data_IF_520828084305
#
_entry.id   IF_520828084305
#
_cell.length_a   1.000
_cell.length_b   1.000
_cell.length_c   1.000
_cell.angle_alpha   90.00
_cell.angle_beta   90.00
_cell.angle_gamma   90.00
#
_symmetry.space_group_name_H-M   'P 1'
#
loop_
_entity.id
_entity.type
_entity.pdbx_description
1 polymer ?
#
# COMPACT_ATOMS: atom_id res chain seq x y z
N UNK A 1 8.83 18.13 -17.38
CA UNK A 1 8.15 17.60 -16.71
C UNK A 1 8.64 16.41 -15.53
N UNK A 2 8.53 17.06 -14.33
CA UNK A 2 9.12 16.41 -13.73
C UNK A 2 8.52 15.39 -12.55
N UNK A 3 8.09 14.34 -13.71
CA UNK A 3 7.59 12.54 -13.09
C UNK A 3 8.71 11.76 -12.96
N UNK A 4 8.64 11.35 -11.50
CA UNK A 4 9.29 10.34 -11.51
C UNK A 4 8.96 8.83 -11.73
N UNK A 5 9.44 8.06 -12.11
CA UNK A 5 8.90 6.60 -12.66
C UNK A 5 9.31 5.58 -11.67
N UNK A 6 8.77 4.81 -11.23
CA UNK A 6 8.80 3.62 -10.80
C UNK A 6 9.37 2.42 -11.36
N UNK A 7 10.32 1.50 -11.64
CA UNK A 7 10.41 0.41 -12.19
C UNK A 7 9.38 -1.01 -11.41
N UNK A 8 8.87 -1.80 -11.84
CA UNK A 8 7.91 -2.68 -11.72
C UNK A 8 9.20 -3.77 -10.49
N UNK A 9 10.63 -3.60 -10.98
CA UNK A 9 11.03 -4.08 -10.19
C UNK A 9 11.48 -3.98 -9.19
N UNK A 10 10.93 -2.70 -8.78
CA UNK A 10 11.71 -1.65 -7.68
C UNK A 10 10.42 -1.82 -6.54
N UNK A 11 9.62 -2.94 -7.10
CA UNK A 11 8.85 -3.72 -5.85
C UNK A 11 9.24 -4.75 -5.02
N UNK A 12 9.15 -4.58 -3.30
CA UNK A 12 9.33 -6.05 -3.42
C UNK A 12 8.77 -6.93 -3.37
N UNK A 13 9.54 -8.25 -3.70
CA UNK A 13 8.91 -9.30 -4.19
C UNK A 13 8.65 -9.37 -5.63
N UNK A 14 8.90 -8.60 -6.49
CA UNK A 14 8.65 -8.57 -7.78
C UNK A 14 9.96 -8.73 -8.68
N UNK A 15 10.59 -9.50 -9.05
CA UNK A 15 12.05 -10.13 -9.65
C UNK A 15 11.73 -9.82 -10.65
N UNK A 16 12.89 -9.74 -11.82
CA UNK A 16 12.93 -10.01 -12.75
C UNK A 16 12.12 -10.99 -13.62
N UNK A 17 12.72 -11.91 -13.08
CA UNK A 17 11.59 -13.03 -14.07
C UNK A 17 10.07 -12.46 -13.93
N UNK A 18 9.30 -12.04 -13.11
CA UNK A 18 8.17 -11.58 -13.27
C UNK A 18 8.46 -10.68 -14.04
N UNK A 19 8.95 -9.82 -14.12
CA UNK A 19 8.73 -8.59 -14.92
C UNK A 19 9.06 -9.40 -16.38
N UNK A 20 9.94 -10.19 -16.99
CA UNK A 20 10.37 -10.49 -18.04
C UNK A 20 8.98 -11.07 -18.79
N UNK A 21 8.51 -12.20 -17.24
CA UNK A 21 7.10 -12.85 -17.92
C UNK A 21 5.88 -11.69 -18.14
N UNK A 22 6.09 -10.74 -17.39
CA UNK A 22 4.68 -10.01 -17.87
C UNK A 22 4.71 -9.10 -18.82
N UNK A 23 5.96 -8.36 -19.43
CA UNK A 23 6.59 -8.01 -20.37
C UNK A 23 5.67 -9.15 -21.59
N UNK A 24 6.20 -10.21 -21.72
CA UNK A 24 6.30 -11.48 -22.89
C UNK A 24 4.27 -11.51 -22.82
N UNK A 25 3.95 -11.36 -21.48
CA UNK A 25 2.20 -11.72 -21.78
C UNK A 25 1.83 -10.54 -22.31
N UNK A 26 2.11 -9.23 -22.31
CA UNK A 26 2.20 -8.23 -22.54
C UNK A 26 1.62 -7.53 -23.99
N UNK A 27 2.92 -8.31 -25.05
CA UNK A 27 3.22 -8.33 -25.98
C UNK A 27 2.63 -9.29 -26.91
N UNK A 28 2.12 -10.19 -26.26
CA UNK A 28 1.54 -11.66 -26.93
C UNK A 28 0.03 -11.83 -26.99
N UNK A 29 -0.38 -10.69 -25.75
CA UNK A 29 -1.77 -10.97 -25.64
C UNK A 29 -2.97 -9.82 -25.76
N UNK A 30 -3.84 -9.88 -26.09
CA UNK A 30 -4.76 -8.26 -25.74
C UNK A 30 -5.23 -8.57 -24.62
N UNK A 31 -4.67 -7.70 -23.95
CA UNK A 31 -5.64 -7.33 -22.09
C UNK A 31 -6.38 -6.12 -22.34
N UNK A 32 -7.40 -6.13 -22.16
CA UNK A 32 -7.81 -4.96 -21.97
C UNK A 32 -7.62 -4.45 -20.29
N UNK A 33 -6.62 -3.15 -20.25
CA UNK A 33 -6.67 -3.15 -18.88
C UNK A 33 -7.54 -1.86 -18.42
N UNK A 34 -8.80 -1.74 -18.61
CA UNK A 34 -9.67 -1.07 -17.98
C UNK A 34 -10.59 -2.08 -18.03
N UNK A 35 -10.63 -3.19 -18.07
CA UNK A 35 -11.57 -4.46 -17.23
C UNK A 35 -10.48 -5.33 -16.06
N UNK A 36 -10.77 -5.24 -14.93
CA UNK A 36 -10.36 -5.45 -13.71
C UNK A 36 -10.35 -7.09 -13.72
N UNK A 37 -11.35 -8.13 -14.47
CA UNK A 37 -11.11 -9.43 -14.23
C UNK A 37 -10.23 -10.12 -15.79
N UNK A 38 -10.14 -8.99 -16.37
CA UNK A 38 -8.68 -9.11 -17.47
C UNK A 38 -7.96 -9.34 -16.57
N UNK A 39 -7.38 -8.41 -15.96
CA UNK A 39 -5.96 -8.03 -15.65
C UNK A 39 -6.33 -8.93 -14.54
N UNK A 40 -6.68 -9.36 -13.47
CA UNK A 40 -6.93 -10.52 -12.29
C UNK A 40 -6.45 -11.42 -12.63
N UNK A 41 -7.31 -11.95 -13.85
CA UNK A 41 -6.84 -13.53 -14.20
C UNK A 41 -5.54 -13.68 -15.05
N UNK A 42 -5.43 -12.79 -16.08
CA UNK A 42 -3.97 -12.67 -16.03
C UNK A 42 -3.31 -12.86 -14.94
N UNK A 43 -2.88 -12.38 -14.03
CA UNK A 43 -2.00 -12.06 -13.01
C UNK A 43 -2.10 -13.77 -12.18
N UNK A 44 -3.46 -14.14 -12.57
CA UNK A 44 -3.94 -15.82 -11.38
C UNK A 44 -3.16 -16.14 -12.22
N UNK A 45 -3.28 -16.64 -13.67
CA UNK A 45 -2.69 -17.36 -14.34
C UNK A 45 -1.71 -18.03 -14.54
N UNK A 46 -0.61 -16.53 -14.55
CA UNK A 46 0.51 -16.59 -14.84
C UNK A 46 1.35 -15.82 -13.98
N UNK A 47 1.43 -15.21 -13.05
CA UNK A 47 2.16 -14.76 -12.11
C UNK A 47 1.94 -15.50 -10.68
N UNK A 48 2.79 -15.54 -9.69
CA UNK A 48 2.83 -16.02 -8.36
C UNK A 48 2.12 -14.71 -7.45
N UNK A 49 1.32 -15.60 -6.52
CA UNK A 49 0.63 -14.47 -5.72
C UNK A 49 1.44 -13.56 -4.90
N UNK A 50 2.16 -14.13 -4.56
CA UNK A 50 3.26 -12.90 -3.92
C UNK A 50 3.02 -11.11 -4.35
N UNK A 51 4.14 -11.73 -6.05
CA UNK A 51 4.47 -10.04 -6.48
C UNK A 51 2.88 -10.02 -7.24
N UNK A 52 1.98 -10.43 -7.52
CA UNK A 52 0.50 -10.20 -8.15
C UNK A 52 0.05 -9.51 -6.75
N UNK A 53 0.06 -9.85 -5.67
CA UNK A 53 -0.13 -9.03 -4.42
C UNK A 53 0.35 -7.88 -4.08
N UNK A 54 1.59 -8.01 -4.23
CA UNK A 54 2.61 -6.83 -4.03
C UNK A 54 2.27 -5.86 -5.20
N UNK A 55 1.77 -6.35 -6.34
CA UNK A 55 1.66 -5.19 -7.20
C UNK A 55 0.54 -4.74 -7.01
N UNK A 56 -0.24 -5.03 -6.55
CA UNK A 56 -2.26 -4.41 -6.29
C UNK A 56 -2.12 -3.69 -5.22
N UNK A 57 -0.99 -4.37 -3.71
CA UNK A 57 -0.90 -3.22 -2.59
C UNK A 57 0.19 -1.91 -2.98
N UNK A 58 0.91 -2.30 -3.47
CA UNK A 58 2.06 -0.71 -3.68
C UNK A 58 1.03 0.43 -4.66
N UNK A 59 0.19 0.28 -5.22
CA UNK A 59 -0.65 0.69 -6.47
C UNK A 59 -0.17 0.91 -8.07
N UNK A 60 0.55 -0.66 -8.29
CA UNK A 60 1.18 -0.51 -9.59
C UNK A 60 -0.40 -0.93 -10.05
N UNK A 61 -1.43 -1.10 -9.95
CA UNK A 61 -2.68 -1.58 -10.78
C UNK A 61 -3.82 -0.18 -10.74
N UNK A 62 -3.26 1.06 -9.75
CA UNK A 62 -4.31 1.76 -9.71
C UNK A 62 -5.12 1.85 -10.99
N UNK A 63 -4.54 2.66 -12.23
CA UNK A 63 -4.68 2.10 -13.40
C UNK A 63 -6.28 1.98 -13.87
N UNK A 64 -6.91 0.70 -13.17
CA UNK A 64 -7.90 0.23 -13.21
C UNK A 64 -9.13 0.72 -12.63
N UNK A 65 -8.87 2.15 -11.55
CA UNK A 65 -9.94 2.63 -11.26
C UNK A 65 -10.78 1.86 -10.03
N UNK A 66 -9.95 1.01 -9.27
CA UNK A 66 -10.77 0.22 -8.14
C UNK A 66 -9.61 0.23 -6.89
N UNK A 67 -10.33 0.82 -5.49
CA UNK A 67 -9.99 0.39 -4.43
C UNK A 67 -8.36 -1.01 -4.40
N UNK A 68 -7.47 -0.53 -3.85
CA UNK A 68 -6.46 -1.59 -3.74
C UNK A 68 -7.21 -3.03 -2.80
N UNK A 69 -7.89 -2.86 -2.18
CA UNK A 69 -8.62 -3.63 -0.74
C UNK A 69 -9.61 -4.22 -1.61
N UNK A 70 -10.35 -3.50 -2.69
CA UNK A 70 -11.09 -4.65 -3.35
C UNK A 70 -10.71 -5.00 -3.85
N UNK A 71 -9.68 -4.94 -4.70
CA UNK A 71 -8.67 -5.63 -5.90
C UNK A 71 -8.17 -6.87 -5.12
N UNK A 72 -7.75 -6.17 -4.17
CA UNK A 72 -7.10 -7.97 -3.23
C UNK A 72 -7.92 -8.94 -2.92
N UNK A 73 -9.32 -8.16 -2.36
CA UNK A 73 -10.52 -8.87 -1.72
C UNK A 73 -10.71 -10.10 -3.09
N UNK A 74 -11.09 -9.41 -4.05
CA UNK A 74 -11.46 -9.85 -5.39
C UNK A 74 -10.59 -10.91 -6.15
N UNK A 75 -9.06 -10.91 -5.85
CA UNK A 75 -8.33 -11.63 -6.43
C UNK A 75 -7.69 -12.42 -5.72
N UNK A 76 -8.27 -12.81 -4.00
CA UNK A 76 -8.10 -14.07 -2.97
C UNK A 76 -9.72 -14.57 -3.19
N UNK A 77 -10.47 -14.08 -3.47
CA UNK A 77 -11.77 -15.00 -3.87
C UNK A 77 -11.80 -15.54 -5.38
N UNK A 78 -11.48 -15.24 -6.59
CA UNK A 78 -10.48 -16.23 -7.78
C UNK A 78 -9.37 -16.98 -7.62
N UNK A 79 -8.40 -16.50 -7.00
CA UNK A 79 -6.98 -17.60 -6.19
C UNK A 79 -7.66 -18.62 -6.05
N UNK A 80 -8.79 -18.94 -5.08
CA UNK A 80 -9.74 -20.45 -4.61
C UNK A 80 -10.06 -21.05 -5.70
N UNK A 81 -10.50 -20.35 -6.78
CA UNK A 81 -10.65 -21.44 -8.18
C UNK A 81 -9.64 -22.24 -8.54
N UNK A 82 -10.05 -23.68 -9.33
CA UNK A 82 -9.41 -24.42 -9.85
C UNK A 82 -8.92 -23.66 -11.19
N UNK A 83 -7.32 -24.37 -11.74
CA UNK A 83 -7.03 -23.74 -12.85
C UNK A 83 -7.78 -24.15 -13.95
N UNK A 84 -8.76 -24.81 -14.09
CA UNK A 84 -9.50 -24.86 -15.23
C UNK A 84 -10.52 -23.83 -15.44
N UNK A 85 -11.36 -23.75 -13.72
CA UNK A 85 -12.38 -22.67 -13.29
C UNK A 85 -11.85 -21.32 -13.64
N UNK A 86 -10.81 -20.76 -13.45
CA UNK A 86 -10.13 -19.62 -13.76
C UNK A 86 -9.86 -19.53 -15.41
N UNK A 87 -9.25 -20.52 -16.25
CA UNK A 87 -9.95 -20.58 -18.00
C UNK A 87 -10.85 -20.26 -18.46
N UNK A 88 -12.16 -21.22 -17.48
CA UNK A 88 -13.46 -20.70 -18.05
C UNK A 88 -13.66 -19.40 -17.46
N UNK A 89 -13.26 -18.75 -16.50
CA UNK A 89 -13.52 -17.33 -16.11
C UNK A 89 -12.86 -16.32 -16.95
N UNK A 90 -12.09 -16.47 -17.54
CA UNK A 90 -11.10 -16.15 -18.62
C UNK A 90 -11.97 -15.99 -19.83
N UNK A 91 -12.67 -16.96 -20.36
CA UNK A 91 -13.84 -16.61 -21.45
C UNK A 91 -15.01 -16.02 -21.05
N UNK A 92 -14.78 -15.33 -19.58
CA UNK A 92 -16.42 -14.91 -19.33
C UNK A 92 -15.78 -13.30 -18.86
N UNK A 93 -14.63 -12.74 -18.90
CA UNK A 93 -14.27 -11.72 -18.38
C UNK A 93 -15.00 -10.58 -18.49
N UNK A 94 -15.82 -10.41 -19.29
CA UNK A 94 -16.92 -9.28 -19.50
C UNK A 94 -18.01 -8.42 -18.32
N UNK A 95 -18.12 -10.13 -17.66
CA UNK A 95 -18.87 -9.61 -16.62
C UNK A 95 -18.46 -8.20 -15.98
N UNK A 96 -19.29 -7.58 -14.92
CA UNK A 96 -19.30 -6.02 -14.40
C UNK A 96 -19.26 -6.55 -12.96
N UNK A 97 -19.34 -7.46 -12.81
CA UNK A 97 -19.61 -7.72 -11.53
C UNK A 97 -18.58 -9.37 -10.91
N UNK A 98 -18.29 -9.83 -9.88
CA UNK A 98 -17.72 -10.44 -9.63
C UNK A 98 -18.61 -11.77 -9.18
N UNK A 99 -19.69 -11.50 -9.10
CA UNK A 99 -20.79 -12.64 -8.61
C UNK A 99 -21.46 -13.09 -10.08
N UNK A 100 -21.14 -12.24 -10.76
CA UNK A 100 -21.39 -12.82 -12.31
C UNK A 100 -20.66 -13.67 -12.44
N UNK A 101 -19.57 -12.90 -12.68
CA UNK A 101 -18.74 -14.15 -13.18
C UNK A 101 -18.47 -15.19 -12.50
N UNK A 102 -18.60 -15.74 -11.21
CA UNK A 102 -18.47 -16.57 -9.94
C UNK A 102 -19.63 -17.46 -10.94
N UNK A 103 -21.14 -17.20 -11.18
CA UNK A 103 -22.15 -17.65 -11.36
C UNK A 103 -21.96 -18.09 -12.61
N UNK A 104 -21.27 -17.94 -13.68
CA UNK A 104 -20.94 -18.26 -15.14
C UNK A 104 -20.08 -19.59 -15.07
N UNK A 105 -18.91 -19.81 -13.85
CA UNK A 105 -18.13 -21.10 -13.88
C UNK A 105 -19.26 -21.71 -12.85
N UNK A 106 -19.90 -21.60 -12.49
CA UNK A 106 -21.29 -22.75 -11.86
C UNK A 106 -22.29 -23.37 -13.27
N UNK A 107 -21.90 -22.53 -14.60
CA UNK A 107 -22.52 -23.42 -15.86
C UNK A 107 -21.86 -24.29 -16.24
N UNK A 108 -20.45 -24.33 -16.30
CA UNK A 108 -19.44 -25.02 -16.19
C UNK A 108 -19.68 -26.38 -15.78
N UNK A 109 -19.23 -27.27 -15.91
CA UNK A 109 -19.31 -28.99 -15.38
C UNK A 109 -18.07 -28.83 -13.97
N UNK A 110 -19.22 -28.43 -12.98
CA UNK A 110 -18.21 -29.06 -11.48
C UNK A 110 -18.71 -29.73 -11.08
N UNK A 111 -18.14 -30.48 -9.79
CA UNK A 111 -18.72 -31.36 -8.74
C UNK A 111 -19.40 -30.50 -7.68
N UNK A 112 -20.27 -31.08 -7.44
CA UNK A 112 -21.35 -31.03 -6.43
C UNK A 112 -20.53 -29.93 -5.23
N UNK A 113 -19.48 -30.56 -4.67
CA UNK A 113 -18.44 -30.17 -3.14
C UNK A 113 -18.34 -28.71 -4.12
N UNK A 114 -17.68 -28.51 -5.39
CA UNK A 114 -17.13 -27.45 -6.15
C UNK A 114 -18.52 -26.43 -5.89
N UNK A 115 -19.62 -26.35 -6.56
CA UNK A 115 -20.87 -25.51 -6.27
C UNK A 115 -21.00 -25.07 -5.03
N UNK A 116 -21.21 -25.93 -3.99
CA UNK A 116 -21.02 -25.52 -2.59
C UNK A 116 -19.84 -24.10 -2.55
N UNK A 117 -18.65 -24.53 -2.89
CA UNK A 117 -17.63 -23.68 -2.81
C UNK A 117 -17.72 -22.27 -3.16
N UNK A 118 -17.88 -22.79 -4.31
CA UNK A 118 -18.17 -21.56 -5.08
C UNK A 118 -19.47 -20.38 -4.69
N UNK A 119 -20.57 -21.55 -4.51
CA UNK A 119 -21.38 -20.44 -3.45
C UNK A 119 -20.98 -19.44 -2.40
N UNK A 120 -20.30 -20.43 -1.78
CA UNK A 120 -19.73 -19.40 -0.64
C UNK A 120 -19.42 -18.23 -0.59
N UNK A 121 -18.41 -18.49 -2.07
CA UNK A 121 -17.62 -17.10 -2.25
C UNK A 121 -18.53 -16.16 -3.02
N UNK A 122 -19.41 -16.57 -3.86
CA UNK A 122 -20.51 -15.61 -4.00
C UNK A 122 -21.21 -15.00 -2.92
N UNK A 123 -21.38 -15.67 -1.79
CA UNK A 123 -21.78 -14.82 -0.53
C UNK A 123 -21.24 -14.34 -0.07
N UNK A 124 -19.88 -14.57 -0.09
CA UNK A 124 -18.96 -13.40 0.45
C UNK A 124 -18.65 -12.28 -0.38
N UNK A 125 -18.81 -12.37 -1.72
CA UNK A 125 -19.10 -10.92 -2.42
C UNK A 125 -19.97 -10.08 -2.25
N UNK A 126 -21.55 -11.09 -1.61
CA UNK A 126 -22.79 -10.25 -1.19
C UNK A 126 -22.50 -9.17 0.07
N UNK A 127 -21.63 -9.55 0.87
CA UNK A 127 -21.09 -9.51 2.25
C UNK A 127 -19.95 -9.51 3.02
N UNK A 128 -19.34 -8.72 2.47
CA UNK A 128 -17.79 -8.71 2.43
C UNK A 128 -17.55 -8.53 3.79
N UNK A 129 -16.21 -9.48 4.55
CA UNK A 129 -15.68 -9.31 5.87
C UNK A 129 -15.76 -8.32 6.68
N UNK A 130 -14.91 -6.85 5.51
CA UNK A 130 -14.92 -5.74 5.92
C UNK A 130 -15.19 -4.91 5.27
N UNK A 131 -14.28 -3.65 5.77
CA UNK A 131 -14.79 -2.30 4.69
C UNK A 131 -13.64 -2.90 3.37
N UNK A 132 -14.17 -2.08 2.37
CA UNK A 132 -13.11 -2.74 0.72
C UNK A 132 -12.82 -0.92 0.43
N UNK A 133 -12.82 -0.27 1.30
CA UNK A 133 -12.59 0.90 1.12
C UNK A 133 -10.70 1.04 1.29
N UNK A 134 -10.40 1.91 0.50
CA UNK A 134 -8.43 1.91 0.88
C UNK A 134 -8.25 2.84 2.48
N UNK A 135 -7.90 2.48 3.38
CA UNK A 135 -7.47 3.19 4.56
C UNK A 135 -5.66 3.74 4.19
N UNK A 136 -5.92 5.20 4.42
CA UNK A 136 -4.66 5.53 4.48
C UNK A 136 -3.17 5.12 5.07
N UNK A 137 -4.02 4.81 6.18
CA UNK A 137 -2.86 4.06 7.14
C UNK A 137 -2.12 2.98 6.46
N UNK A 138 -3.14 1.82 6.11
CA UNK A 138 -2.67 0.64 5.43
C UNK A 138 -1.99 1.03 4.09
N UNK A 139 -2.74 2.13 3.31
CA UNK A 139 -1.92 2.63 2.11
C UNK A 139 -0.28 3.07 2.20
N UNK A 140 -0.27 3.87 3.00
CA UNK A 140 1.05 4.36 3.71
C UNK A 140 1.85 3.36 3.88
N UNK A 141 1.80 2.49 4.90
CA UNK A 141 2.46 1.23 5.22
C UNK A 141 2.97 0.37 4.60
N UNK A 142 1.97 0.14 3.43
CA UNK A 142 2.28 -0.78 2.40
C UNK A 142 2.77 -0.41 0.96
N UNK A 143 2.79 0.75 0.66
CA UNK A 143 3.95 1.33 0.09
C UNK A 143 5.51 1.41 0.18
N UNK A 144 5.33 2.17 1.80
CA UNK A 144 6.49 1.89 2.99
C UNK A 144 7.00 0.69 2.89
N UNK A 145 6.38 -0.30 2.95
CA UNK A 145 7.39 -1.80 2.95
C UNK A 145 7.33 -2.48 1.81
N UNK A 146 6.74 -1.91 0.58
CA UNK A 146 6.74 -2.33 -0.66
C UNK A 146 8.36 -1.66 -2.05
N UNK A 147 8.02 -0.38 -0.95
CA UNK A 147 8.76 0.48 -2.17
C UNK A 147 10.13 1.40 -1.68
N UNK A 148 9.88 1.27 0.03
CA UNK A 148 10.58 2.00 0.72
C UNK A 148 10.26 3.16 0.97
N UNK A 149 9.21 3.62 0.57
CA UNK A 149 8.57 4.93 1.04
C UNK A 149 6.70 5.17 0.63
N UNK A 150 5.83 6.18 1.57
CA UNK A 150 5.10 6.34 0.84
C UNK A 150 4.64 7.29 -0.35
N UNK A 151 3.96 6.97 -1.59
CA UNK A 151 3.69 7.46 -2.36
C UNK A 151 2.64 8.58 -2.85
N UNK A 152 1.59 7.44 -2.54
CA UNK A 152 0.07 8.01 -2.78
C UNK A 152 -0.60 8.85 -1.71
N UNK A 153 -0.42 8.82 -0.29
CA UNK A 153 -0.86 9.16 0.89
C UNK A 153 0.47 9.20 2.28
N UNK A 154 0.17 9.96 2.95
CA UNK A 154 1.36 9.89 4.48
C UNK A 154 0.54 9.73 5.54
N UNK A 155 0.67 9.12 6.69
CA UNK A 155 -0.04 8.87 7.63
C UNK A 155 -0.51 10.37 8.39
N UNK A 156 0.34 11.57 8.04
CA UNK A 156 0.03 12.53 8.75
C UNK A 156 -1.35 12.92 7.96
N UNK A 157 -1.87 12.26 6.47
CA UNK A 157 -3.39 12.71 5.87
C UNK A 157 -4.31 12.32 7.00
N UNK A 158 -3.85 11.57 7.89
CA UNK A 158 -5.23 10.62 8.79
C UNK A 158 -5.35 12.15 9.82
N UNK A 159 -4.76 13.32 10.32
CA UNK A 159 -4.38 14.19 11.30
C UNK A 159 -5.03 15.25 10.76
N UNK A 160 -5.59 15.92 11.71
CA UNK A 160 -6.22 17.36 11.49
C UNK A 160 -4.47 18.17 11.55
N UNK A 161 -4.20 18.63 10.55
CA UNK A 161 -3.39 19.80 10.46
C UNK A 161 -3.16 21.21 10.23
N UNK A 162 -4.84 21.55 10.45
CA UNK A 162 -5.05 22.95 10.42
C UNK A 162 -4.71 23.74 11.34
N UNK A 163 -3.55 23.40 12.48
CA UNK A 163 -3.05 24.25 13.51
C UNK A 163 -1.60 24.27 12.92
N UNK A 164 -1.18 23.81 12.09
CA UNK A 164 0.39 23.37 11.80
C UNK A 164 0.72 25.32 10.93
N UNK A 165 1.52 25.66 11.37
CA UNK A 165 2.34 26.98 10.51
C UNK A 165 3.00 26.76 9.72
N UNK A 166 3.83 25.66 9.55
CA UNK A 166 4.85 25.45 8.80
C UNK A 166 5.30 24.51 8.36
N UNK A 167 5.93 24.34 7.41
CA UNK A 167 6.38 22.72 6.77
C UNK A 167 7.80 22.51 7.22
N UNK A 168 8.15 20.87 7.53
CA UNK A 168 9.55 20.47 6.78
C UNK A 168 10.32 21.85 6.15
N UNK A 169 10.24 21.40 4.69
CA UNK A 169 10.54 22.12 3.92
C UNK A 169 10.76 23.69 3.87
N UNK A 170 9.64 24.46 4.44
CA UNK A 170 9.63 25.84 4.86
C UNK A 170 10.65 26.62 5.92
N UNK A 171 10.72 25.37 7.23
CA UNK A 171 11.55 25.87 7.96
C UNK A 171 12.88 25.18 7.54
N UNK A 172 13.17 24.14 6.53
CA UNK A 172 14.72 24.15 6.64
C UNK A 172 15.33 25.02 5.89
N UNK A 173 13.93 25.51 5.05
CA UNK A 173 14.63 27.24 3.87
C UNK A 173 14.57 28.59 4.65
N UNK A 174 14.80 28.46 6.12
CA UNK A 174 14.86 29.55 7.21
C UNK A 174 13.59 30.26 6.63
N UNK A 175 12.13 29.58 6.25
CA UNK A 175 10.84 30.28 6.65
C UNK A 175 10.68 29.88 8.05
N UNK A 176 9.33 30.59 8.04
CA UNK A 176 8.30 30.53 9.28
C UNK A 176 8.39 31.29 10.26
N UNK A 177 7.63 31.15 11.63
CA UNK A 177 7.71 32.18 12.60
C UNK A 177 8.96 31.75 13.42
N UNK A 178 9.53 32.26 14.48
CA UNK A 178 9.91 32.09 15.37
C UNK A 178 9.60 31.20 16.65
N UNK A 179 8.23 30.60 16.47
CA UNK A 179 7.76 29.45 16.79
C UNK A 179 7.31 28.40 15.88
N UNK A 180 7.49 27.58 15.71
CA UNK A 180 6.72 27.15 14.79
C UNK A 180 5.86 25.51 15.06
N UNK A 181 5.03 25.50 14.82
CA UNK A 181 4.48 23.72 14.68
C UNK A 181 3.96 23.12 13.33
N UNK A 182 4.83 22.21 13.24
CA UNK A 182 4.80 21.33 12.38
C UNK A 182 4.43 20.01 12.60
N UNK A 183 3.55 19.28 11.77
CA UNK A 183 2.97 17.56 11.47
C UNK A 183 3.99 17.26 10.72
N UNK A 184 4.53 16.24 11.68
CA UNK A 184 5.85 15.17 10.83
C UNK A 184 5.60 13.81 11.78
N UNK A 185 5.57 12.92 10.94
CA UNK A 185 6.14 11.88 10.93
C UNK A 185 7.94 11.06 11.65
N UNK A 186 7.73 10.46 12.51
CA UNK A 186 8.75 10.36 12.86
C UNK A 186 9.78 8.97 12.68
N UNK A 187 11.36 9.49 11.65
CA UNK A 187 11.57 8.12 10.68
C UNK A 187 12.55 7.71 11.72
N UNK A 188 13.70 8.49 12.18
CA UNK A 188 14.24 8.10 13.46
C UNK A 188 14.55 8.88 14.82
N UNK A 189 15.07 7.93 15.62
CA UNK A 189 15.45 8.18 17.09
C UNK A 189 16.01 7.52 17.38
N UNK A 190 17.29 8.75 17.40
CA UNK A 190 18.86 8.36 18.60
C UNK A 190 18.81 8.91 19.60
N UNK A 191 18.51 8.20 21.00
CA UNK A 191 18.94 8.69 22.30
C UNK A 191 19.95 8.44 22.67
N UNK A 192 20.80 9.38 22.91
CA UNK A 192 22.52 9.99 23.78
C UNK A 192 21.89 10.48 25.15
N UNK A 193 23.07 10.22 26.09
CA UNK A 193 23.43 10.79 27.32
C UNK A 193 24.36 12.36 27.18
N UNK A 194 23.72 13.57 28.07
CA UNK A 194 24.21 14.62 27.61
C UNK A 194 25.79 14.33 28.62
N UNK A 195 26.63 14.92 27.72
CA UNK A 195 27.83 14.85 28.40
C UNK A 195 28.42 16.43 29.32
N UNK A 196 27.36 17.13 28.99
CA UNK A 196 28.68 18.59 29.49
C UNK A 196 26.67 19.09 29.73
N UNK A 197 26.21 19.94 30.81
CA UNK A 197 25.00 21.02 30.42
C UNK A 197 25.00 20.82 32.34
N UNK A 198 23.55 21.49 32.90
CA UNK A 198 23.29 21.47 34.03
C UNK A 198 23.19 20.10 34.70
N UNK A 199 22.96 18.91 34.02
CA UNK A 199 22.56 17.57 34.70
C UNK A 199 23.12 16.22 33.91
N UNK A 200 24.48 16.07 33.61
CA UNK A 200 25.65 15.52 32.71
C UNK A 200 24.43 13.87 33.40
N UNK A 201 24.45 13.38 31.98
CA UNK A 201 24.27 11.95 31.94
C UNK A 201 22.70 11.44 31.90
N UNK A 202 21.93 12.80 31.85
CA UNK A 202 20.26 12.77 31.54
C UNK A 202 20.46 12.47 29.71
N UNK A 203 19.36 11.90 29.63
CA UNK A 203 19.04 11.16 28.43
C UNK A 203 18.33 12.46 27.01
N UNK A 204 18.32 12.09 26.07
CA UNK A 204 18.13 13.15 25.09
C UNK A 204 17.70 12.93 24.37
N UNK A 205 17.22 13.22 22.93
CA UNK A 205 17.09 12.33 21.39
C UNK A 205 17.40 13.39 20.40
N UNK A 206 18.14 13.22 19.54
CA UNK A 206 17.94 13.60 17.84
C UNK A 206 16.43 12.74 17.61
N UNK A 207 15.52 13.37 16.83
CA UNK A 207 14.65 12.60 15.80
C UNK A 207 15.33 13.42 14.30
N UNK A 208 14.71 12.61 13.46
CA UNK A 208 14.32 12.63 12.13
C UNK A 208 13.11 12.77 11.99
N UNK A 209 12.77 13.79 11.97
CA UNK A 209 11.29 13.56 11.05
C UNK A 209 10.67 14.27 9.59
N UNK A 210 9.86 13.63 9.54
CA UNK A 210 9.40 14.00 7.80
C UNK A 210 7.99 14.69 7.56
N UNK A 211 7.37 14.88 6.56
CA UNK A 211 6.26 15.19 5.86
C UNK A 211 6.10 15.41 4.54
N UNK A 212 5.24 15.56 4.01
CA UNK A 212 4.76 15.30 2.34
C UNK A 212 5.38 16.49 1.63
N UNK A 213 6.59 17.40 2.39
CA UNK A 213 6.95 18.56 1.85
C UNK A 213 8.91 17.87 1.58
N UNK A 214 9.44 17.35 2.80
CA UNK A 214 10.38 17.47 3.13
C UNK A 214 10.49 16.26 4.50
N UNK A 215 12.04 16.79 5.21
CA UNK A 215 12.57 15.66 5.96
C UNK A 215 13.61 16.92 6.59
N UNK A 216 13.61 17.14 8.10
CA UNK A 216 14.37 17.81 9.12
C UNK A 216 15.37 16.74 9.93
N UNK A 217 16.17 17.23 10.09
CA UNK A 217 17.49 15.84 10.52
C UNK A 217 17.86 16.74 11.53
N UNK A 218 17.96 16.42 12.85
CA UNK A 218 18.40 16.53 14.07
C UNK A 218 17.64 18.21 14.85
N UNK A 219 16.16 17.21 14.88
CA UNK A 219 15.29 18.36 15.32
C UNK A 219 15.68 17.49 16.93
N UNK A 220 16.29 18.29 17.74
CA UNK A 220 16.68 17.99 19.82
C UNK A 220 15.51 17.85 20.77
N UNK A 221 15.33 17.17 21.22
CA UNK A 221 14.09 16.61 22.18
C UNK A 221 15.37 16.67 23.01
N UNK A 222 15.62 17.89 23.96
CA UNK A 222 15.97 17.77 25.14
C UNK A 222 15.86 17.19 26.50
N UNK A 223 16.31 16.77 27.52
CA UNK A 223 16.38 16.31 28.47
C UNK A 223 14.93 16.28 29.09
N UNK A 224 13.86 17.45 29.20
CA UNK A 224 13.37 17.81 29.72
C UNK A 224 11.61 17.42 29.19
N UNK A 225 12.23 17.43 27.48
CA UNK A 225 11.13 17.40 26.84
C UNK A 225 11.10 15.79 26.75
N UNK A 226 12.43 15.15 26.25
CA UNK A 226 12.20 13.69 26.32
C UNK A 226 12.11 12.87 27.06
N UNK A 227 12.30 13.14 28.36
CA UNK A 227 11.57 12.31 29.70
C UNK A 227 10.22 12.91 29.45
N UNK A 228 9.54 13.79 29.30
CA UNK A 228 7.89 14.06 29.36
C UNK A 228 7.57 13.25 28.15
N UNK A 229 7.91 13.03 27.28
CA UNK A 229 7.26 12.22 25.85
C UNK A 229 7.85 11.24 25.30
N UNK A 230 8.70 10.91 25.82
CA UNK A 230 9.80 9.48 25.13
C UNK A 230 8.65 8.28 25.64
N UNK A 231 7.93 8.30 26.20
CA UNK A 231 6.49 6.96 25.92
C UNK A 231 5.54 7.50 24.96
N UNK A 232 5.32 8.19 24.29
CA UNK A 232 5.15 8.09 22.92
C UNK A 232 5.83 8.76 21.77
N UNK A 233 7.11 8.71 21.79
CA UNK A 233 8.07 9.08 20.72
C UNK A 233 8.51 7.66 20.20
N UNK A 234 8.05 7.07 19.31
CA UNK A 234 8.46 5.61 18.41
C UNK A 234 8.38 6.52 16.94
N UNK A 235 9.23 5.21 16.21
CA UNK A 235 9.19 5.41 14.37
C UNK A 235 7.93 5.12 13.96
N UNK A 236 7.69 6.03 13.45
CA UNK A 236 5.87 6.02 12.39
C UNK A 236 5.91 4.81 11.93
#
# INVERSE_FOLDING_TARGET
DGKIFFGITDIKGVGESVFKKMKSIIDSSDIDFNNWYDVCLTLLLNINSTAAKAMISCGALDFVKKTRTSMLFEYDILSGLTKNEKKFAALHKDQKKLESLLSMVLTEKVTSRRVSIIQDKISSCKKPPYSLDDGVEWMSDTEYALLGYAIMCSKIDMYDVSMTNTSCRDFKNGGGPSEVLIAAEIEDINVVKTKKGKNPGEEMAFLTVSDSTGFLDSVIAFPEQFNKFKNILYNG
#
